data_IF_659119005215
#
_entry.id   IF_659119005215
#
_cell.length_a   1.000
_cell.length_b   1.000
_cell.length_c   1.000
_cell.angle_alpha   90.00
_cell.angle_beta   90.00
_cell.angle_gamma   90.00
#
_symmetry.space_group_name_H-M   'P 1'
#
loop_
_entity.id
_entity.type
_entity.pdbx_description
1 polymer ?
#
# COMPACT_ATOMS: atom_id res chain seq x y z
N UNK A 1 6.31 32.78 -40.09
CA UNK A 1 6.35 33.17 -38.65
C UNK A 1 5.25 33.07 -37.74
N UNK A 2 4.17 33.39 -38.06
CA UNK A 2 3.24 33.45 -37.14
C UNK A 2 2.77 32.09 -35.86
N UNK A 3 2.80 31.07 -37.12
CA UNK A 3 2.73 29.22 -37.06
C UNK A 3 3.63 28.53 -36.12
N UNK A 4 4.75 29.28 -36.33
CA UNK A 4 5.92 29.08 -35.85
C UNK A 4 6.04 29.09 -34.49
N UNK A 5 5.19 30.36 -34.26
CA UNK A 5 5.05 30.67 -32.38
C UNK A 5 4.11 29.77 -31.79
N UNK A 6 2.73 29.50 -32.50
CA UNK A 6 1.86 28.76 -32.00
C UNK A 6 2.33 27.85 -31.88
N UNK A 7 3.04 26.46 -32.60
CA UNK A 7 3.57 25.78 -32.40
C UNK A 7 4.48 25.39 -31.01
N UNK A 8 5.10 26.55 -30.97
CA UNK A 8 6.42 26.58 -29.67
C UNK A 8 5.82 27.19 -28.16
N UNK A 9 4.36 27.90 -28.70
CA UNK A 9 3.68 27.97 -27.24
C UNK A 9 2.80 26.51 -26.82
N UNK A 10 2.62 25.64 -27.85
CA UNK A 10 1.58 24.04 -27.45
C UNK A 10 2.91 23.52 -26.68
N UNK A 11 3.37 23.46 -27.33
CA UNK A 11 5.16 22.53 -26.91
C UNK A 11 5.44 22.32 -25.53
N UNK A 12 5.27 23.99 -25.06
CA UNK A 12 5.88 23.98 -23.74
C UNK A 12 4.61 24.01 -22.59
N UNK A 13 3.05 24.51 -23.15
CA UNK A 13 1.98 24.13 -22.33
C UNK A 13 2.23 22.55 -21.90
N UNK A 14 2.67 21.30 -22.85
CA UNK A 14 2.78 20.50 -22.57
C UNK A 14 3.62 19.37 -21.06
N UNK A 15 4.65 19.95 -21.70
CA UNK A 15 5.69 20.35 -20.21
C UNK A 15 4.87 20.27 -19.09
N UNK A 16 4.45 20.98 -18.87
CA UNK A 16 3.78 21.46 -17.33
C UNK A 16 3.08 20.12 -16.66
N UNK A 17 2.22 19.20 -17.90
CA UNK A 17 1.45 18.04 -17.26
C UNK A 17 2.19 17.26 -16.27
N UNK A 18 2.23 17.50 -14.87
CA UNK A 18 2.52 17.16 -13.98
C UNK A 18 3.16 15.36 -13.81
N UNK A 19 4.23 14.88 -13.58
CA UNK A 19 4.78 14.08 -13.16
C UNK A 19 4.02 13.82 -11.62
N UNK A 20 3.00 13.11 -11.38
CA UNK A 20 1.97 13.03 -10.34
C UNK A 20 3.08 12.32 -9.36
N UNK A 21 4.09 12.81 -8.57
CA UNK A 21 4.70 11.69 -7.68
C UNK A 21 3.52 11.63 -6.76
N UNK A 22 4.21 10.06 -7.09
CA UNK A 22 3.00 9.08 -5.62
C UNK A 22 3.80 9.59 -4.30
N UNK A 23 2.82 10.72 -3.70
CA UNK A 23 3.56 11.52 -2.65
C UNK A 23 3.27 9.94 -1.45
N UNK A 24 4.59 9.32 -0.98
CA UNK A 24 4.30 8.47 0.28
C UNK A 24 4.50 9.50 1.43
N UNK A 25 3.64 8.23 2.82
CA UNK A 25 3.43 9.17 3.96
C UNK A 25 4.85 9.16 4.80
N UNK A 26 5.78 10.10 4.08
CA UNK A 26 7.20 10.47 5.14
C UNK A 26 7.22 10.97 6.30
N UNK A 27 7.88 10.61 7.31
CA UNK A 27 7.81 10.94 8.51
C UNK A 27 9.60 11.17 8.93
N UNK A 28 9.39 12.28 9.59
CA UNK A 28 10.72 12.59 10.28
C UNK A 28 11.02 11.32 11.41
N UNK A 29 12.32 10.87 11.46
CA UNK A 29 12.73 9.96 12.45
C UNK A 29 12.40 10.65 13.69
N UNK A 30 11.84 10.42 14.79
CA UNK A 30 11.86 11.08 16.05
C UNK A 30 13.33 10.55 17.26
N UNK A 31 13.89 11.72 17.82
CA UNK A 31 14.59 10.93 18.85
C UNK A 31 14.66 9.82 19.34
N UNK A 32 16.12 9.55 19.53
CA UNK A 32 16.54 7.88 19.81
C UNK A 32 15.16 7.19 21.18
N UNK A 33 15.08 7.83 21.66
CA UNK A 33 14.15 7.61 23.23
C UNK A 33 12.76 7.82 22.67
N UNK A 34 12.76 8.12 21.57
CA UNK A 34 10.99 8.17 21.30
C UNK A 34 10.79 7.55 20.14
N UNK A 35 9.53 6.71 20.12
CA UNK A 35 8.90 6.29 18.86
C UNK A 35 7.66 6.72 18.11
N UNK A 36 7.13 7.79 18.93
CA UNK A 36 5.52 8.67 18.31
C UNK A 36 6.38 9.19 17.15
N UNK A 37 5.55 9.16 15.94
CA UNK A 37 5.48 9.69 14.87
C UNK A 37 3.85 10.31 14.21
N UNK A 38 4.09 11.12 13.66
CA UNK A 38 2.79 11.90 13.09
C UNK A 38 1.36 12.79 14.03
N UNK A 39 0.82 13.28 13.51
CA UNK A 39 0.35 13.67 14.03
C UNK A 39 -1.96 13.31 14.19
N UNK A 40 -2.67 13.06 14.44
CA UNK A 40 -3.89 12.93 14.58
C UNK A 40 -4.64 14.11 13.48
N UNK A 41 -5.60 14.27 12.51
CA UNK A 41 -6.07 14.61 12.33
C UNK A 41 -7.84 14.89 12.01
N UNK A 42 -8.26 16.21 12.38
CA UNK A 42 -9.92 15.75 11.85
C UNK A 42 -10.32 15.98 10.44
N UNK A 43 -10.86 15.40 10.15
CA UNK A 43 -11.74 15.35 9.02
C UNK A 43 -13.22 15.61 8.80
N UNK A 44 -13.99 16.59 7.94
CA UNK A 44 -15.38 16.70 8.18
C UNK A 44 -15.99 16.33 6.69
N UNK A 45 -17.19 15.20 6.62
CA UNK A 45 -17.50 14.53 6.01
C UNK A 45 -17.60 15.22 4.84
N UNK A 46 -17.68 15.66 3.90
CA UNK A 46 -18.57 16.46 2.54
C UNK A 46 -19.81 15.69 2.29
N UNK A 47 -20.42 15.85 1.33
CA UNK A 47 -21.64 15.84 0.93
C UNK A 47 -21.32 15.18 -0.62
N UNK A 48 -20.25 14.46 -0.81
CA UNK A 48 -19.84 13.94 -2.28
C UNK A 48 -20.20 12.27 -2.40
N UNK A 49 -20.66 11.83 -1.06
CA UNK A 49 -21.20 10.09 -1.56
C UNK A 49 -20.21 9.26 -1.38
N UNK A 50 -18.91 9.72 -1.23
CA UNK A 50 -17.46 8.74 -1.14
C UNK A 50 -17.51 7.86 0.00
N UNK A 51 -16.94 6.81 0.15
CA UNK A 51 -16.82 5.50 0.85
C UNK A 51 -15.87 5.79 1.71
N UNK A 52 -15.70 5.36 2.83
CA UNK A 52 -14.69 5.51 3.77
C UNK A 52 -13.55 5.04 3.53
N UNK A 53 -13.31 4.05 2.64
CA UNK A 53 -12.24 3.88 1.85
C UNK A 53 -11.62 4.53 1.20
N UNK A 54 -12.50 4.64 0.57
CA UNK A 54 -12.04 6.27 -0.54
C UNK A 54 -11.46 7.68 -0.10
N UNK A 55 -11.69 7.71 1.41
CA UNK A 55 -11.63 8.55 2.05
C UNK A 55 -10.39 8.45 2.82
N UNK A 56 -10.31 6.97 3.52
CA UNK A 56 -8.47 6.97 3.84
C UNK A 56 -7.74 5.72 3.19
N UNK A 57 -7.78 6.35 1.89
CA UNK A 57 -6.91 6.20 0.60
C UNK A 57 -6.43 7.90 0.07
N UNK A 58 -6.77 8.44 0.38
CA UNK A 58 -6.49 10.26 0.10
C UNK A 58 -5.29 10.05 1.07
N UNK A 59 -5.39 9.89 2.56
CA UNK A 59 -4.47 9.41 3.66
C UNK A 59 -3.79 8.51 3.73
N UNK A 60 -3.63 8.13 2.43
CA UNK A 60 -3.11 6.25 3.20
C UNK A 60 -2.83 5.46 4.18
N UNK A 61 -4.17 5.61 4.32
CA UNK A 61 -4.37 4.65 5.16
C UNK A 61 -5.39 3.62 5.81
N UNK A 62 -5.12 2.55 5.79
CA UNK A 62 -6.10 1.07 6.09
C UNK A 62 -7.38 1.04 6.15
N UNK A 63 -8.08 0.69 5.90
CA UNK A 63 -9.57 0.96 5.86
C UNK A 63 -10.26 0.28 7.68
N UNK A 64 -9.23 -0.47 7.89
CA UNK A 64 -9.55 -1.36 9.26
C UNK A 64 -9.01 -0.36 10.20
N UNK A 65 -7.78 0.46 10.10
CA UNK A 65 -7.68 1.87 10.97
C UNK A 65 -8.49 2.91 11.26
N UNK A 66 -9.16 3.38 9.98
CA UNK A 66 -9.94 4.18 9.71
C UNK A 66 -11.49 3.65 10.80
N UNK A 67 -11.63 2.69 10.71
CA UNK A 67 -13.12 1.70 11.08
C UNK A 67 -12.38 1.75 12.83
N UNK A 68 -11.34 1.58 13.00
CA UNK A 68 -10.89 1.26 14.87
C UNK A 68 -11.21 2.60 15.12
N UNK A 69 -10.17 4.05 14.54
CA UNK A 69 -10.44 4.98 14.97
C UNK A 69 -12.08 5.74 15.50
N UNK A 70 -12.71 5.23 14.59
CA UNK A 70 -14.47 5.72 14.15
C UNK A 70 -15.33 5.21 14.61
N UNK A 71 -15.41 4.53 15.83
CA UNK A 71 -16.74 3.26 15.94
C UNK A 71 -18.03 3.69 15.21
N UNK A 72 -18.67 2.91 14.70
CA UNK A 72 -19.92 3.46 14.65
C UNK A 72 -20.33 3.91 12.88
N UNK A 73 -19.11 4.35 12.39
CA UNK A 73 -18.74 5.18 10.69
C UNK A 73 -19.69 3.82 10.63
N UNK A 74 -20.92 4.28 9.25
CA UNK A 74 -20.54 3.60 8.30
C UNK A 74 -19.58 2.89 6.86
N UNK A 75 -19.23 2.01 6.84
CA UNK A 75 -17.91 2.19 5.90
C UNK A 75 -18.03 2.07 4.26
N UNK A 76 -19.52 2.12 3.96
CA UNK A 76 -19.87 2.41 2.36
C UNK A 76 -20.39 3.81 1.83
N UNK A 77 -20.53 4.26 2.96
CA UNK A 77 -21.00 5.96 2.78
C UNK A 77 -21.48 6.95 4.44
N UNK A 78 -20.16 7.24 4.91
CA UNK A 78 -20.24 7.90 5.78
C UNK A 78 -21.34 8.85 6.75
N UNK A 79 -21.48 9.64 7.39
CA UNK A 79 -22.53 10.50 7.38
C UNK A 79 -22.16 11.94 6.90
N UNK A 80 -22.42 12.46 5.95
CA UNK A 80 -22.30 14.17 5.28
C UNK A 80 -22.51 14.83 6.88
N UNK A 81 -21.37 16.04 6.79
CA UNK A 81 -21.25 16.75 7.96
C UNK A 81 -21.14 15.71 9.44
N UNK A 82 -20.25 14.55 9.84
CA UNK A 82 -20.08 14.04 10.92
C UNK A 82 -18.21 14.25 10.35
N UNK A 83 -17.81 14.18 11.84
CA UNK A 83 -16.24 14.41 11.97
C UNK A 83 -15.51 12.86 12.19
N UNK A 84 -14.77 12.66 11.09
CA UNK A 84 -14.04 11.55 11.35
C UNK A 84 -12.35 11.96 12.12
N UNK A 85 -11.94 10.89 12.85
CA UNK A 85 -10.14 11.18 13.00
C UNK A 85 -9.93 10.14 12.22
N UNK A 86 -8.81 10.87 11.73
CA UNK A 86 -7.85 10.32 10.39
C UNK A 86 -6.46 10.02 11.61
N UNK A 87 -6.39 8.98 11.74
CA UNK A 87 -5.26 8.14 12.49
C UNK A 87 -3.69 8.31 12.21
N UNK A 88 -3.20 9.29 12.16
CA UNK A 88 -1.75 9.55 10.84
C UNK A 88 -0.79 9.57 12.56
N UNK A 89 -1.07 9.07 13.36
CA UNK A 89 -0.24 9.32 14.67
C UNK A 89 0.00 7.67 14.92
N UNK A 90 1.11 7.45 15.19
CA UNK A 90 1.32 5.50 15.15
C UNK A 90 2.86 6.20 16.17
N UNK A 91 3.00 4.70 16.84
CA UNK A 91 4.36 3.84 17.06
C UNK A 91 5.09 3.58 16.76
N UNK A 92 6.73 3.36 15.88
CA UNK A 92 7.17 3.00 15.88
C UNK A 92 7.63 1.44 16.38
N UNK A 93 7.60 0.43 15.40
CA UNK A 93 7.93 -0.63 16.21
C UNK A 93 9.43 -0.89 16.65
N UNK A 94 9.26 -2.06 17.62
CA UNK A 94 10.48 -1.83 18.15
C UNK A 94 11.10 -2.61 17.81
N UNK A 95 11.86 -2.25 16.99
CA UNK A 95 12.79 -3.06 15.96
C UNK A 95 14.28 -2.16 15.37
N UNK A 96 15.29 -2.64 15.16
CA UNK A 96 16.24 -1.52 14.36
C UNK A 96 15.61 -0.88 13.09
N UNK A 97 15.77 0.73 13.04
CA UNK A 97 15.21 1.61 12.25
C UNK A 97 16.15 1.02 11.02
N UNK A 98 16.26 0.11 10.29
CA UNK A 98 16.65 -0.02 9.05
C UNK A 98 16.15 -1.32 7.91
N UNK A 99 16.05 -0.91 6.82
CA UNK A 99 14.90 -1.50 5.47
C UNK A 99 13.98 -1.43 5.81
N UNK A 100 13.89 -2.69 5.82
CA UNK A 100 11.93 -2.75 5.96
C UNK A 100 11.24 -3.58 6.78
N UNK A 101 10.55 -3.01 7.89
CA UNK A 101 9.81 -3.62 8.44
C UNK A 101 8.02 -4.03 8.29
N UNK A 102 7.99 -4.91 8.62
CA UNK A 102 6.37 -5.97 8.08
C UNK A 102 5.71 -6.15 9.88
N UNK A 103 4.85 -5.01 9.69
CA UNK A 103 4.16 -5.05 11.14
C UNK A 103 2.90 -5.60 10.41
N UNK A 104 2.31 -6.86 10.58
CA UNK A 104 1.38 -7.99 10.55
C UNK A 104 -0.07 -7.28 11.50
N UNK A 105 0.31 -6.71 12.81
CA UNK A 105 -0.70 -6.41 13.52
C UNK A 105 -1.55 -5.18 13.09
N UNK A 106 -0.49 -4.14 12.65
CA UNK A 106 -1.11 -3.31 12.69
C UNK A 106 -1.47 -2.52 10.52
N UNK A 107 -0.85 -4.51 9.85
CA UNK A 107 -0.99 -4.01 8.50
C UNK A 107 -0.51 -2.45 7.51
N UNK A 108 0.95 -2.60 8.48
CA UNK A 108 1.92 -1.28 7.75
C UNK A 108 3.10 -1.89 7.83
N UNK A 109 3.72 -1.78 6.31
CA UNK A 109 4.97 -1.62 6.31
C UNK A 109 5.90 -0.55 6.86
N UNK A 110 7.13 -0.05 7.26
CA UNK A 110 7.48 0.86 7.52
C UNK A 110 8.89 0.68 6.65
N UNK A 111 9.39 1.81 6.10
CA UNK A 111 10.65 1.67 4.86
C UNK A 111 11.89 2.84 6.00
N UNK A 112 13.19 2.63 6.19
CA UNK A 112 13.50 3.32 6.54
C UNK A 112 14.67 3.65 5.25
N UNK A 113 14.70 4.57 4.52
CA UNK A 113 15.75 4.60 3.28
C UNK A 113 17.05 4.67 4.11
N UNK A 114 18.28 4.51 3.22
CA UNK A 114 19.72 4.22 4.14
C UNK A 114 19.81 5.78 3.67
N UNK A 115 20.55 6.43 4.77
CA UNK A 115 20.96 7.72 4.78
C UNK A 115 20.25 8.81 5.03
N UNK A 116 18.59 8.50 5.11
CA UNK A 116 17.93 9.18 4.97
C UNK A 116 17.40 9.38 6.71
N UNK A 117 17.28 10.53 7.49
CA UNK A 117 16.87 10.65 8.90
C UNK A 117 15.03 10.48 9.14
N UNK A 118 14.82 9.48 8.26
CA UNK A 118 12.86 9.32 7.88
C UNK A 118 12.59 8.17 7.98
N UNK A 119 11.36 7.61 8.26
CA UNK A 119 10.68 6.79 7.54
C UNK A 119 9.09 6.91 6.67
N UNK A 120 9.32 5.37 5.70
CA UNK A 120 8.19 6.17 4.93
C UNK A 120 7.38 4.90 5.32
N UNK A 121 6.08 5.19 5.41
CA UNK A 121 4.70 4.08 6.45
C UNK A 121 4.08 3.69 5.05
N UNK A 122 3.94 2.11 4.66
CA UNK A 122 2.76 1.79 3.50
C UNK A 122 1.53 1.41 3.88
N UNK A 123 0.56 1.05 4.27
CA UNK A 123 -0.98 0.32 4.25
C UNK A 123 -0.79 -0.93 3.69
N UNK A 124 -0.64 -2.02 4.45
CA UNK A 124 -0.48 -3.32 3.39
C UNK A 124 -1.88 -4.39 3.48
N UNK A 125 -2.08 -4.51 2.50
CA UNK A 125 -3.07 -5.81 2.42
C UNK A 125 -2.69 -7.16 2.97
N UNK A 126 -2.69 -8.08 3.84
CA UNK A 126 -1.89 -9.77 3.78
C UNK A 126 -3.31 -10.95 3.29
N UNK A 127 -2.68 -11.75 3.01
CA UNK A 127 -3.42 -12.85 1.96
C UNK A 127 -4.42 -13.16 3.10
N UNK A 128 -5.43 -14.10 2.45
CA UNK A 128 -6.44 -14.81 3.02
C UNK A 128 -5.97 -15.63 4.40
N UNK A 129 -7.25 -15.45 5.19
CA UNK A 129 -7.37 -16.50 6.50
C UNK A 129 -6.84 -18.22 6.17
N UNK A 130 -6.19 -18.43 6.81
CA UNK A 130 -5.42 -19.76 6.37
C UNK A 130 -4.18 -20.02 5.72
N UNK A 131 -4.00 -18.56 4.97
CA UNK A 131 -2.28 -18.32 4.10
C UNK A 131 -1.58 -17.25 4.78
N UNK A 132 -0.95 -18.00 6.02
CA UNK A 132 0.07 -16.96 6.48
C UNK A 132 1.07 -16.46 6.55
N UNK A 133 1.55 -15.03 6.20
CA UNK A 133 2.66 -14.65 5.85
C UNK A 133 3.50 -14.97 6.58
N UNK A 134 4.91 -15.74 6.48
CA UNK A 134 5.27 -16.19 7.64
C UNK A 134 5.99 -15.24 8.67
N UNK A 135 6.50 -15.14 10.23
CA UNK A 135 7.34 -13.97 10.32
C UNK A 135 8.75 -14.83 10.02
N UNK A 136 9.38 -13.73 9.56
CA UNK A 136 10.82 -14.28 9.06
C UNK A 136 11.72 -12.83 9.13
N UNK A 137 13.07 -12.72 9.08
CA UNK A 137 13.68 -11.99 8.51
C UNK A 137 14.33 -12.22 7.08
N UNK A 138 14.01 -11.44 6.07
CA UNK A 138 13.88 -11.73 4.55
C UNK A 138 15.00 -10.40 3.80
N UNK A 139 15.81 -10.77 2.75
CA UNK A 139 16.08 -10.00 1.89
C UNK A 139 15.05 -9.63 0.81
N UNK A 140 14.87 -8.17 0.05
CA UNK A 140 14.73 -8.66 -1.40
C UNK A 140 15.83 -8.67 -2.62
N UNK A 141 15.12 -9.84 -3.20
CA UNK A 141 16.11 -10.75 -4.12
C UNK A 141 16.08 -9.78 -5.34
N UNK A 142 14.76 -9.78 -6.04
CA UNK A 142 14.33 -8.67 -6.79
C UNK A 142 13.42 -8.05 -7.46
N UNK A 143 12.73 -6.81 -8.10
CA UNK A 143 11.85 -6.25 -8.44
C UNK A 143 11.50 -6.39 -9.68
N UNK A 144 10.71 -7.02 -10.03
CA UNK A 144 10.07 -6.96 -11.47
C UNK A 144 9.24 -6.22 -11.86
N UNK A 145 8.96 -5.10 -12.66
CA UNK A 145 8.34 -4.22 -13.24
C UNK A 145 6.97 -5.28 -13.72
N UNK A 146 5.66 -5.08 -13.39
CA UNK A 146 4.89 -5.92 -14.13
C UNK A 146 4.87 -7.53 -14.14
N UNK A 147 4.61 -8.26 -12.72
CA UNK A 147 5.25 -9.30 -12.84
C UNK A 147 4.00 -10.22 -13.16
N UNK A 148 4.19 -11.29 -14.43
CA UNK A 148 3.47 -12.52 -14.20
C UNK A 148 3.04 -13.55 -13.01
N UNK A 149 2.00 -13.90 -12.53
CA UNK A 149 1.64 -14.67 -11.84
C UNK A 149 1.43 -15.87 -12.35
N UNK A 150 2.40 -16.72 -11.86
CA UNK A 150 2.28 -18.73 -11.89
C UNK A 150 1.38 -18.91 -10.85
N UNK A 151 0.42 -19.60 -10.61
CA UNK A 151 -0.20 -20.31 -9.85
C UNK A 151 0.75 -22.01 -9.21
N UNK A 152 0.70 -21.72 -7.87
CA UNK A 152 1.70 -23.54 -7.62
C UNK A 152 0.31 -24.35 -8.02
N UNK A 153 0.63 -26.12 -7.96
CA UNK A 153 -0.15 -27.05 -8.80
C UNK A 153 -1.55 -26.81 -7.25
N UNK A 154 -0.99 -26.65 -5.72
CA UNK A 154 -1.68 -26.52 -5.07
C UNK A 154 -2.84 -25.55 -4.92
N UNK A 155 -2.57 -24.35 -5.45
CA UNK A 155 -3.31 -23.54 -6.09
C UNK A 155 -4.25 -23.33 -7.24
N UNK A 156 -3.43 -24.50 -7.97
CA UNK A 156 -4.56 -24.76 -9.18
C UNK A 156 -5.70 -26.18 -8.81
N UNK A 157 -5.00 -26.97 -7.64
CA UNK A 157 -5.72 -28.16 -6.99
C UNK A 157 -7.23 -27.25 -6.87
N UNK A 158 -6.86 -26.45 -5.54
CA UNK A 158 -8.18 -25.60 -5.21
C UNK A 158 -8.90 -24.90 -5.76
N UNK A 159 -8.31 -24.10 -7.01
CA UNK A 159 -9.59 -23.69 -7.77
C UNK A 159 -10.56 -24.61 -8.70
N UNK A 160 -9.67 -25.77 -8.85
CA UNK A 160 -10.23 -26.81 -10.19
C UNK A 160 -11.72 -27.33 -8.93
N UNK A 161 -11.29 -27.84 -7.67
CA UNK A 161 -12.43 -28.02 -6.95
C UNK A 161 -13.40 -27.45 -6.54
N UNK A 162 -13.35 -26.09 -6.86
CA UNK A 162 -14.48 -24.82 -7.24
C UNK A 162 -14.64 -24.89 -8.45
N UNK A 163 -14.39 -25.54 -9.26
CA UNK A 163 -15.13 -25.45 -10.63
C UNK A 163 -14.28 -24.11 -11.62
N UNK A 164 -13.38 -23.72 -11.04
CA UNK A 164 -12.70 -22.65 -11.56
C UNK A 164 -10.90 -23.14 -12.32
N UNK A 165 -11.22 -23.21 -13.49
CA UNK A 165 -9.58 -23.59 -14.44
C UNK A 165 -8.81 -22.56 -14.17
N UNK A 166 -7.67 -22.82 -13.47
CA UNK A 166 -6.65 -21.23 -13.56
C UNK A 166 -5.82 -21.56 -14.59
N UNK A 167 -5.53 -20.74 -15.56
CA UNK A 167 -4.16 -20.39 -16.78
C UNK A 167 -2.92 -21.26 -15.55
N UNK A 168 -2.02 -21.75 -16.61
CA UNK A 168 -0.68 -22.06 -15.70
C UNK A 168 0.61 -21.28 -15.50
N UNK A 169 -0.04 -19.76 -16.41
CA UNK A 169 0.95 -18.53 -16.37
C UNK A 169 -0.50 -17.25 -16.31
N UNK A 170 -0.74 -16.82 -15.50
CA UNK A 170 -1.77 -14.78 -15.62
C UNK A 170 -0.31 -13.94 -15.90
N UNK A 171 -0.81 -13.48 -17.16
CA UNK A 171 0.10 -12.45 -17.69
C UNK A 171 -0.20 -11.35 -16.98
N UNK A 172 0.54 -10.50 -16.91
CA UNK A 172 0.57 -8.79 -16.45
C UNK A 172 -0.65 -8.09 -17.08
N UNK A 173 -1.42 -7.45 -16.61
CA UNK A 173 -2.58 -7.05 -16.91
C UNK A 173 -2.15 -5.56 -16.76
N UNK A 174 -2.88 -4.57 -17.14
CA UNK A 174 -3.35 -2.78 -17.23
C UNK A 174 -3.94 -2.71 -16.00
N UNK A 175 -4.52 -3.61 -15.41
CA UNK A 175 -5.63 -3.66 -14.24
C UNK A 175 -5.26 -4.80 -13.01
N UNK A 176 -3.76 -5.48 -13.33
CA UNK A 176 -3.31 -5.89 -11.69
C UNK A 176 -2.68 -4.81 -11.22
N UNK A 177 -3.24 -4.18 -10.56
CA UNK A 177 -3.02 -2.94 -8.96
C UNK A 177 -2.90 -3.76 -8.16
N UNK A 178 -1.10 -4.36 -8.29
CA UNK A 178 -0.50 -5.36 -7.03
C UNK A 178 -1.32 -6.74 -6.46
N UNK A 179 -1.87 -7.75 -7.75
CA UNK A 179 -1.92 -8.75 -7.02
C UNK A 179 -0.81 -9.44 -6.15
N UNK A 180 -0.96 -9.29 -4.64
CA UNK A 180 -0.98 -9.54 -3.44
C UNK A 180 -1.65 -10.73 -3.50
N UNK A 181 -1.11 -11.73 -4.43
CA UNK A 181 -1.99 -12.96 -4.18
C UNK A 181 -0.15 -13.90 -3.95
N UNK A 182 -0.57 -14.71 -3.01
CA UNK A 182 0.38 -14.98 -1.99
C UNK A 182 1.36 -15.29 -2.63
N UNK A 183 2.90 -14.19 -2.64
CA UNK A 183 4.10 -14.90 -3.00
C UNK A 183 4.41 -15.80 -2.09
N UNK A 184 4.41 -17.29 -2.68
CA UNK A 184 5.04 -18.32 -2.63
C UNK A 184 6.33 -17.85 -2.82
N UNK A 185 7.56 -17.47 -2.12
CA UNK A 185 8.79 -17.91 -2.42
C UNK A 185 9.07 -19.44 -2.64
N UNK A 186 9.94 -19.28 -3.69
CA UNK A 186 10.18 -21.39 -3.76
C UNK A 186 10.84 -21.38 -2.67
N UNK A 187 10.62 -22.34 -1.55
CA UNK A 187 11.58 -22.78 -0.34
C UNK A 187 12.48 -23.80 -1.52
N UNK A 188 13.69 -23.27 -1.92
CA UNK A 188 14.84 -24.80 -2.27
C UNK A 188 15.13 -24.94 -0.87
N UNK A 189 14.67 -26.20 -1.02
CA UNK A 189 15.17 -27.43 -0.79
C UNK A 189 16.64 -27.62 -0.47
N UNK A 190 17.76 -26.34 0.55
CA UNK A 190 18.78 -27.20 0.71
C UNK A 190 18.50 -28.70 1.11
N UNK A 191 19.36 -29.61 0.27
CA UNK A 191 19.04 -30.92 -0.01
C UNK A 191 20.91 -31.14 1.20
N UNK A 192 20.74 -31.54 2.56
CA UNK A 192 22.16 -31.72 3.24
C UNK A 192 22.75 -33.04 2.12
#
# INVERSE_FOLDING_TARGET
MKRALTLMGVLFATVLAGTQAASATEYPLPPADSRLIGENTIYTVPNDGRSLEAIAADYQIGLLGMLEANPGTDPYLPKPGSVLTIPTQMLLPDTPREGIVVNLAELRLYYYPKGENKVIVYPIGIGQTGMHTPLKVTSVSQKIPNPTWTPTANIRKRYAAQGVTLPGVVPAARKTRWACLPCVCPWGTAST
#
